data_IF_542671525458
#
_entry.id   IF_542671525458
#
_cell.length_a   1.000
_cell.length_b   1.000
_cell.length_c   1.000
_cell.angle_alpha   90.00
_cell.angle_beta   90.00
_cell.angle_gamma   90.00
#
_symmetry.space_group_name_H-M   'P 1'
#
loop_
_entity.id
_entity.type
_entity.pdbx_description
1 polymer ?
#
# COMPACT_ATOMS: atom_id res chain seq x y z
N UNK A 1 12.74 -11.03 -11.14
CA UNK A 1 14.05 -11.79 -10.44
C UNK A 1 15.12 -12.07 -10.75
N UNK A 2 16.09 -11.37 -9.99
CA UNK A 2 17.46 -11.87 -10.36
C UNK A 2 18.21 -12.60 -8.90
N UNK A 3 18.94 -13.46 -9.31
CA UNK A 3 19.62 -14.35 -8.34
C UNK A 3 20.83 -14.52 -9.07
N UNK A 4 22.23 -14.01 -8.10
CA UNK A 4 23.62 -14.38 -8.44
C UNK A 4 24.25 -14.38 -6.63
N UNK A 5 24.86 -15.65 -7.12
CA UNK A 5 25.25 -16.60 -5.35
C UNK A 5 24.36 -15.82 -4.60
N UNK A 6 24.88 -15.25 -3.37
CA UNK A 6 24.19 -14.88 -2.35
C UNK A 6 23.07 -13.18 -2.52
N UNK A 7 23.19 -13.14 -3.07
CA UNK A 7 22.65 -11.67 -3.68
C UNK A 7 21.33 -11.97 -4.51
N UNK A 8 20.15 -11.43 -4.19
CA UNK A 8 19.18 -11.39 -4.65
C UNK A 8 18.25 -9.91 -4.85
N UNK A 9 17.71 -9.92 -6.02
CA UNK A 9 17.34 -8.31 -6.16
C UNK A 9 16.11 -8.66 -7.18
N UNK A 10 14.95 -7.82 -6.96
CA UNK A 10 13.13 -8.14 -7.42
C UNK A 10 13.23 -6.82 -7.41
N UNK A 11 12.19 -6.54 -8.71
CA UNK A 11 11.43 -5.80 -8.89
C UNK A 11 9.98 -6.16 -9.73
N UNK A 12 8.98 -5.81 -8.76
CA UNK A 12 7.70 -5.74 -8.95
C UNK A 12 6.42 -4.56 -8.92
N UNK A 13 5.63 -4.45 -10.33
CA UNK A 13 4.46 -4.20 -10.09
C UNK A 13 3.45 -4.59 -9.47
N UNK A 14 2.20 -4.42 -8.57
CA UNK A 14 1.65 -5.10 -8.13
C UNK A 14 0.02 -4.35 -8.45
N UNK A 15 -0.87 -4.67 -8.74
CA UNK A 15 -2.14 -4.46 -9.04
C UNK A 15 -3.14 -5.30 -8.23
N UNK A 16 -3.88 -5.58 -7.46
CA UNK A 16 -4.55 -6.07 -6.85
C UNK A 16 -6.16 -5.62 -6.63
N UNK A 17 -7.16 -5.84 -7.51
CA UNK A 17 -8.38 -4.97 -7.26
C UNK A 17 -9.63 -5.79 -6.24
N UNK A 18 -9.06 -6.83 -5.77
CA UNK A 18 -10.05 -7.15 -4.32
C UNK A 18 -9.57 -6.29 -3.00
N UNK A 19 -7.96 -5.84 -3.09
CA UNK A 19 -7.63 -5.38 -1.76
C UNK A 19 -7.17 -4.01 -1.99
N UNK A 20 -7.31 -3.70 -3.08
CA UNK A 20 -7.55 -1.97 -3.50
C UNK A 20 -6.39 -1.66 -3.51
N UNK A 21 -4.95 -2.40 -3.98
CA UNK A 21 -3.62 -2.44 -3.73
C UNK A 21 -3.23 -1.93 -5.28
N UNK A 22 -2.44 -0.72 -5.04
CA UNK A 22 -1.71 -0.91 -6.31
C UNK A 22 -0.08 -0.11 -6.40
N UNK A 23 1.12 -0.72 -6.28
CA UNK A 23 2.30 -0.40 -5.65
C UNK A 23 3.20 -1.35 -6.32
N UNK A 24 4.41 -0.11 -6.90
CA UNK A 24 5.89 -0.88 -7.47
C UNK A 24 6.63 -1.08 -5.97
N UNK A 25 7.55 -1.91 -6.23
CA UNK A 25 8.40 -2.61 -5.16
C UNK A 25 9.96 -2.84 -5.73
N UNK A 26 10.51 -2.76 -5.51
CA UNK A 26 11.99 -2.94 -5.95
C UNK A 26 12.49 -3.72 -4.37
N UNK A 27 13.29 -4.77 -4.21
CA UNK A 27 14.25 -4.98 -2.76
C UNK A 27 15.69 -5.59 -3.57
N UNK A 28 16.19 -5.38 -2.84
CA UNK A 28 17.88 -6.27 -2.83
C UNK A 28 18.47 -6.65 -1.73
N UNK A 29 18.52 -8.18 -1.47
CA UNK A 29 18.70 -8.69 -0.29
C UNK A 29 19.75 -9.74 -0.55
N UNK A 30 20.68 -9.84 0.62
CA UNK A 30 21.98 -10.80 0.76
C UNK A 30 21.06 -12.25 1.51
N UNK A 31 21.44 -13.57 0.72
CA UNK A 31 21.06 -14.35 0.97
C UNK A 31 22.32 -15.12 1.68
N UNK A 32 21.99 -16.30 3.47
CA UNK A 32 22.50 -16.41 4.27
C UNK A 32 21.93 -17.89 4.52
N UNK A 33 22.73 -19.19 4.29
CA UNK A 33 22.32 -20.27 4.48
C UNK A 33 22.35 -21.43 3.51
N UNK A 34 22.62 -22.37 4.11
CA UNK A 34 22.83 -23.57 3.15
C UNK A 34 22.11 -24.64 3.13
N UNK A 35 21.29 -25.51 2.10
CA UNK A 35 20.54 -26.52 2.33
C UNK A 35 19.35 -25.91 2.05
N UNK A 36 18.05 -26.91 2.97
CA UNK A 36 16.60 -26.39 3.03
C UNK A 36 16.50 -24.76 3.39
N UNK A 37 17.05 -24.31 4.44
CA UNK A 37 16.78 -23.15 5.11
C UNK A 37 17.56 -22.31 5.11
N UNK A 38 17.39 -20.80 4.00
CA UNK A 38 17.98 -19.41 4.29
C UNK A 38 17.08 -18.81 4.70
N UNK A 39 18.57 -17.51 5.55
CA UNK A 39 18.08 -16.45 5.76
C UNK A 39 18.17 -15.25 4.30
N UNK A 40 17.60 -14.19 4.88
CA UNK A 40 17.55 -13.09 3.64
C UNK A 40 17.53 -11.44 4.33
N UNK A 41 18.23 -10.92 4.09
CA UNK A 41 18.36 -9.26 4.60
C UNK A 41 18.66 -8.60 3.80
N UNK A 42 18.24 -7.17 3.66
CA UNK A 42 18.50 -6.35 2.78
C UNK A 42 17.52 -5.00 2.78
N UNK A 43 17.28 -4.21 2.04
CA UNK A 43 16.24 -3.17 1.68
C UNK A 43 15.30 -3.31 0.67
N UNK A 44 14.21 -2.49 0.73
CA UNK A 44 13.03 -2.39 0.13
C UNK A 44 12.82 -1.16 -0.18
N UNK A 45 12.44 -0.72 -1.30
CA UNK A 45 12.26 0.50 -2.20
C UNK A 45 10.53 0.39 -2.35
N UNK A 46 9.48 1.09 -1.82
CA UNK A 46 8.21 1.52 -2.13
C UNK A 46 7.79 2.36 -2.72
N UNK A 47 7.02 2.13 -4.12
CA UNK A 47 6.37 3.69 -4.62
C UNK A 47 4.98 3.02 -4.59
N UNK A 48 4.08 3.75 -3.68
CA UNK A 48 2.43 2.84 -3.76
C UNK A 48 1.64 4.38 -3.35
N UNK A 49 0.60 4.02 -4.21
CA UNK A 49 -0.64 4.66 -3.46
C UNK A 49 -1.04 4.69 -1.88
N UNK A 50 -1.17 5.85 -1.25
CA UNK A 50 -1.94 5.80 0.57
C UNK A 50 -3.25 5.35 0.18
N UNK A 51 -3.05 3.57 -0.04
CA UNK A 51 -4.26 2.99 0.24
C UNK A 51 -4.96 3.01 1.41
N UNK A 52 -6.30 3.12 1.41
CA UNK A 52 -7.37 2.96 2.96
C UNK A 52 -6.60 4.32 3.83
N UNK A 53 -6.22 5.80 3.13
CA UNK A 53 -5.98 6.62 3.42
C UNK A 53 -7.32 7.81 2.71
N UNK A 54 -7.79 8.22 3.66
CA UNK A 54 -9.15 9.14 3.65
C UNK A 54 -8.51 10.53 3.66
N UNK A 55 -8.15 11.29 3.13
CA UNK A 55 -7.76 12.78 3.70
C UNK A 55 -8.74 13.61 4.32
N UNK A 56 -10.20 13.13 4.22
CA UNK A 56 -11.30 13.89 4.76
C UNK A 56 -11.58 13.33 6.21
N UNK A 57 -10.78 12.14 6.61
CA UNK A 57 -11.07 11.35 8.12
C UNK A 57 -10.99 12.92 9.15
N UNK A 58 -10.03 12.99 9.32
CA UNK A 58 -9.85 14.34 10.19
C UNK A 58 -10.99 15.17 10.29
N UNK A 59 -11.73 15.59 9.16
CA UNK A 59 -12.56 16.82 9.05
C UNK A 59 -13.91 16.23 8.98
N UNK A 60 -14.27 14.29 9.01
CA UNK A 60 -15.28 13.50 9.14
C UNK A 60 -15.56 13.60 10.36
N UNK A 61 -16.43 14.34 10.97
CA UNK A 61 -16.97 14.02 12.33
C UNK A 61 -18.28 13.96 12.05
N UNK A 62 -18.69 12.71 12.63
CA UNK A 62 -20.10 12.72 12.73
C UNK A 62 -21.26 13.11 11.57
N UNK A 63 -20.44 13.19 9.96
CA UNK A 63 -21.08 13.81 8.85
C UNK A 63 -21.61 15.44 9.38
N UNK A 64 -20.58 16.60 10.05
CA UNK A 64 -20.63 17.66 10.28
C UNK A 64 -20.32 18.12 9.75
N UNK A 65 -20.57 18.85 8.50
CA UNK A 65 -20.66 20.23 7.66
C UNK A 65 -19.64 21.54 8.03
N UNK A 66 -19.75 21.49 9.36
CA UNK A 66 -19.04 22.37 10.14
C UNK A 66 -17.53 22.14 9.74
N UNK A 67 -16.83 21.13 9.58
CA UNK A 67 -15.59 20.75 9.52
C UNK A 67 -14.89 21.18 8.07
N UNK A 68 -15.97 20.43 7.31
CA UNK A 68 -15.50 21.10 5.61
C UNK A 68 -15.37 21.96 5.83
N UNK A 69 -16.35 23.43 6.30
CA UNK A 69 -15.74 24.39 6.16
C UNK A 69 -15.16 24.95 7.04
N UNK A 70 -14.50 24.09 8.30
CA UNK A 70 -13.18 24.22 8.31
C UNK A 70 -11.83 24.84 7.60
N UNK A 71 -11.91 23.17 6.99
CA UNK A 71 -10.99 22.58 5.88
C UNK A 71 -11.03 24.26 5.05
N UNK A 72 -12.09 24.14 4.04
CA UNK A 72 -12.37 25.56 3.08
C UNK A 72 -11.54 26.92 3.56
N UNK A 73 -11.63 27.29 4.86
CA UNK A 73 -11.22 28.35 5.32
C UNK A 73 -9.77 28.04 5.78
N UNK A 74 -9.13 26.67 5.68
CA UNK A 74 -7.76 26.62 5.82
C UNK A 74 -7.18 26.62 4.09
N UNK A 75 -7.91 26.18 3.33
CA UNK A 75 -7.85 26.66 2.11
C UNK A 75 -7.86 27.81 1.57
N UNK A 76 -8.10 28.78 2.67
CA UNK A 76 -8.39 30.19 1.92
C UNK A 76 -9.84 30.49 1.41
N UNK A 77 -10.77 30.12 1.51
CA UNK A 77 -12.11 30.51 1.30
C UNK A 77 -12.58 31.16 2.72
N UNK A 78 -13.45 32.69 2.54
CA UNK A 78 -14.04 33.54 3.41
C UNK A 78 -15.18 32.97 3.54
N UNK A 79 -16.02 32.71 4.85
CA UNK A 79 -17.66 32.28 4.91
C UNK A 79 -18.22 33.34 6.09
N UNK A 80 -18.70 33.96 5.57
CA UNK A 80 -19.69 35.12 6.45
C UNK A 80 -20.93 34.38 6.18
N UNK A 81 -21.45 33.86 8.23
CA UNK A 81 -22.17 33.29 7.94
C UNK A 81 -23.81 33.97 7.88
N UNK A 82 -23.44 34.98 8.63
CA UNK A 82 -24.56 36.51 8.63
C UNK A 82 -24.88 36.98 7.62
N UNK A 83 -24.42 37.55 6.56
CA UNK A 83 -24.35 38.10 5.34
C UNK A 83 -24.77 36.92 4.40
N UNK A 84 -24.62 35.18 4.54
CA UNK A 84 -24.58 34.77 3.54
C UNK A 84 -23.46 34.74 2.09
N UNK A 85 -22.65 35.25 2.33
CA UNK A 85 -21.31 35.52 1.60
C UNK A 85 -20.55 34.59 1.25
N UNK A 86 -20.16 34.10 0.69
CA UNK A 86 -19.01 32.42 0.66
C UNK A 86 -18.01 33.50 -0.22
N UNK A 87 -17.12 33.64 -0.19
CA UNK A 87 -15.31 33.95 -1.22
C UNK A 87 -14.45 32.92 -1.55
N UNK A 88 -14.11 32.64 -2.71
CA UNK A 88 -13.03 31.84 -3.04
C UNK A 88 -11.54 32.63 -2.62
N UNK A 89 -10.39 31.75 -2.43
CA UNK A 89 -9.24 32.48 -1.88
C UNK A 89 -8.93 33.73 -2.66
N UNK A 90 -9.44 33.59 -3.82
CA UNK A 90 -9.01 35.52 -5.14
C UNK A 90 -10.16 36.32 -4.93
N UNK A 91 -11.18 36.02 -3.46
CA UNK A 91 -11.97 37.30 -3.07
C UNK A 91 -13.14 37.33 -3.94
N UNK A 92 -13.21 36.39 -4.64
CA UNK A 92 -15.13 36.35 -5.41
C UNK A 92 -16.01 35.95 -4.65
N UNK A 93 -16.95 36.42 -4.75
CA UNK A 93 -18.23 35.86 -4.19
C UNK A 93 -18.72 34.44 -4.80
N UNK A 94 -18.19 33.27 -4.29
CA UNK A 94 -18.88 31.89 -4.55
C UNK A 94 -19.91 31.47 -4.93
N UNK A 95 -20.36 31.58 -4.01
CA UNK A 95 -22.31 31.61 -3.17
C UNK A 95 -22.81 32.66 -2.52
N UNK A 96 -24.30 32.51 -2.11
CA UNK A 96 -24.68 33.43 -1.70
C UNK A 96 -25.90 32.75 -1.02
N UNK A 97 -25.73 31.88 -0.62
CA UNK A 97 -26.37 30.95 -0.04
C UNK A 97 -25.91 29.94 1.07
N UNK A 98 -25.82 29.64 2.12
CA UNK A 98 -25.26 28.14 3.00
C UNK A 98 -25.88 26.79 1.88
N UNK A 99 -27.15 26.89 1.20
CA UNK A 99 -27.22 25.99 0.66
C UNK A 99 -26.23 25.38 -0.93
N UNK A 100 -26.10 26.75 -1.86
CA UNK A 100 -24.97 26.52 -2.63
C UNK A 100 -24.24 25.99 -2.40
N UNK A 101 -23.55 27.08 -1.34
CA UNK A 101 -22.27 26.78 -0.08
C UNK A 101 -22.24 25.29 -0.60
N UNK A 102 -22.56 24.19 0.38
CA UNK A 102 -23.00 23.16 1.02
C UNK A 102 -22.77 22.45 -0.92
N UNK A 103 -24.11 22.56 -1.15
CA UNK A 103 -24.59 21.53 -2.24
C UNK A 103 -23.65 21.61 -3.42
N UNK A 104 -22.71 22.55 -3.78
CA UNK A 104 -22.59 23.39 -5.39
C UNK A 104 -21.01 23.02 -4.92
N UNK A 105 -20.61 24.17 -4.05
CA UNK A 105 -18.83 24.67 -3.90
C UNK A 105 -18.53 23.80 -3.24
N UNK A 106 -19.30 23.29 -1.97
CA UNK A 106 -18.06 22.50 -1.13
C UNK A 106 -17.29 21.17 -1.69
N UNK A 107 -18.67 20.28 -2.57
CA UNK A 107 -18.18 19.22 -3.12
C UNK A 107 -16.99 19.81 -4.13
N UNK A 108 -16.54 20.71 -4.84
CA UNK A 108 -15.24 20.77 -4.88
C UNK A 108 -14.24 21.18 -4.55
N UNK A 109 -14.30 21.80 -3.58
CA UNK A 109 -13.23 21.92 -2.39
C UNK A 109 -12.73 20.33 -1.88
N UNK A 110 -13.53 19.78 -2.02
CA UNK A 110 -13.17 18.72 -0.84
C UNK A 110 -12.70 17.66 -1.95
N UNK A 111 -13.25 17.63 -3.31
CA UNK A 111 -12.23 16.78 -4.17
C UNK A 111 -10.99 16.95 -4.54
N UNK A 112 -10.91 18.70 -4.97
CA UNK A 112 -9.68 19.47 -5.53
C UNK A 112 -8.38 18.90 -4.02
N UNK A 113 -9.16 18.95 -2.62
CA UNK A 113 -7.92 18.77 -1.20
C UNK A 113 -7.72 17.24 -1.06
N UNK A 114 -8.77 16.25 -1.90
CA UNK A 114 -8.54 14.96 -1.67
C UNK A 114 -7.57 14.84 -2.90
N UNK A 115 -7.79 15.12 -4.19
CA UNK A 115 -6.88 15.17 -5.10
C UNK A 115 -5.20 15.65 -4.98
N UNK A 116 -5.21 16.41 -4.23
CA UNK A 116 -3.72 17.31 -4.03
C UNK A 116 -3.20 16.56 -2.81
N UNK A 117 -4.17 15.90 -1.61
CA UNK A 117 -3.19 15.24 -1.20
C UNK A 117 -3.01 13.93 -1.92
N UNK A 118 -3.48 13.12 -2.09
CA UNK A 118 -3.21 11.80 -2.94
C UNK A 118 -2.03 12.24 -4.03
N UNK A 119 -2.09 13.40 -4.46
CA UNK A 119 -0.62 13.70 -5.87
C UNK A 119 0.45 13.88 -4.57
N UNK A 120 0.55 14.44 -3.31
CA UNK A 120 1.54 14.44 -2.46
C UNK A 120 1.85 13.54 -1.70
N UNK A 121 1.31 12.32 -1.50
CA UNK A 121 1.53 11.06 -1.34
C UNK A 121 2.20 9.85 -2.67
N UNK A 122 1.66 9.96 -3.89
CA UNK A 122 1.77 9.52 -4.68
C UNK A 122 2.93 9.09 -5.53
N UNK A 123 3.98 10.30 -5.04
CA UNK A 123 5.39 10.98 -5.08
C UNK A 123 6.50 10.19 -4.42
N UNK A 124 5.99 9.55 -3.07
CA UNK A 124 6.86 9.45 -2.47
C UNK A 124 7.01 7.89 -2.02
N UNK A 125 8.69 7.66 -2.22
CA UNK A 125 9.11 6.62 -1.71
C UNK A 125 9.98 6.16 -0.31
N UNK A 126 8.70 5.21 -0.01
CA UNK A 126 8.93 4.51 1.30
C UNK A 126 10.39 3.34 0.93
N UNK A 127 11.21 3.64 2.19
CA UNK A 127 12.28 3.24 2.33
C UNK A 127 12.21 2.23 3.64
N UNK A 128 12.42 0.75 3.49
CA UNK A 128 12.36 -0.54 4.90
C UNK A 128 13.63 -0.83 4.61
N UNK A 129 14.12 -1.66 6.18
CA UNK A 129 14.84 -2.77 5.96
C UNK A 129 13.80 -3.92 6.15
N UNK A 130 14.52 -5.23 5.11
CA UNK A 130 13.88 -6.30 4.94
C UNK A 130 14.42 -7.40 5.60
N UNK A 131 13.85 -8.44 6.57
CA UNK A 131 14.40 -9.86 6.56
C UNK A 131 13.11 -10.49 6.41
N UNK A 132 13.98 -11.46 6.20
CA UNK A 132 12.95 -12.72 5.83
C UNK A 132 13.77 -14.38 5.81
N UNK A 133 12.79 -15.30 6.04
CA UNK A 133 13.20 -16.29 5.09
C UNK A 133 12.65 -17.21 3.90
N UNK A 134 13.67 -18.31 3.51
CA UNK A 134 13.04 -19.27 2.51
C UNK A 134 13.64 -20.45 2.86
N UNK A 135 12.67 -21.59 2.85
CA UNK A 135 12.24 -22.96 3.80
C UNK A 135 12.35 -23.85 1.91
N UNK A 136 12.93 -24.99 1.53
CA UNK A 136 12.82 -25.72 0.63
C UNK A 136 12.49 -27.20 0.68
N UNK A 137 11.94 -27.99 0.09
CA UNK A 137 11.78 -29.35 0.79
C UNK A 137 11.33 -29.85 -0.61
N UNK A 138 12.19 -30.73 -1.17
CA UNK A 138 12.05 -31.89 -2.08
C UNK A 138 12.13 -32.67 -1.96
N UNK A 139 11.11 -33.71 -2.18
CA UNK A 139 11.18 -35.60 -2.19
C UNK A 139 11.07 -35.78 -3.88
N UNK A 140 10.83 -37.24 -4.15
CA UNK A 140 10.77 -37.50 -5.01
C UNK A 140 9.22 -37.00 -6.33
N UNK A 141 8.38 -36.77 -5.79
CA UNK A 141 7.52 -36.51 -6.20
C UNK A 141 6.29 -35.11 -5.79
N UNK A 142 7.18 -34.64 -4.59
CA UNK A 142 6.34 -33.58 -3.97
C UNK A 142 7.53 -32.06 -3.53
N UNK A 143 7.18 -31.21 -4.23
CA UNK A 143 7.71 -29.94 -3.20
C UNK A 143 6.95 -28.69 -2.35
N UNK A 144 7.60 -28.40 -1.76
CA UNK A 144 7.25 -27.46 -0.66
C UNK A 144 8.38 -26.54 -0.57
N UNK A 145 7.73 -25.44 -0.38
CA UNK A 145 8.57 -24.09 -0.33
C UNK A 145 7.44 -23.38 0.34
N UNK A 146 8.29 -22.50 1.32
CA UNK A 146 7.76 -21.59 2.35
C UNK A 146 8.37 -20.54 2.92
N UNK A 147 7.94 -19.26 2.28
CA UNK A 147 8.82 -18.17 2.90
C UNK A 147 8.19 -16.90 3.50
N UNK A 148 8.73 -16.36 4.52
CA UNK A 148 8.47 -15.06 5.30
C UNK A 148 8.99 -13.82 5.21
N UNK A 149 8.42 -12.73 5.05
CA UNK A 149 9.30 -11.26 5.27
C UNK A 149 8.26 -10.04 6.37
N UNK A 150 9.50 -10.40 7.16
CA UNK A 150 9.35 -9.06 7.76
C UNK A 150 10.36 -7.23 7.63
N UNK A 151 9.19 -6.52 7.30
CA UNK A 151 9.53 -5.35 6.97
C UNK A 151 9.50 -3.96 8.85
N UNK A 152 10.49 -4.22 9.21
CA UNK A 152 10.26 -3.71 10.89
C UNK A 152 10.74 -2.56 10.78
N UNK A 153 10.96 -1.07 9.86
CA UNK A 153 11.40 -0.23 9.79
C UNK A 153 11.00 0.66 8.39
N UNK A 154 10.38 1.01 8.55
CA UNK A 154 10.17 2.17 7.14
C UNK A 154 10.52 3.95 7.53
N UNK A 155 10.99 4.13 6.47
CA UNK A 155 11.60 5.49 6.28
C UNK A 155 11.12 6.18 4.99
N UNK A 156 10.01 7.54 5.67
CA UNK A 156 9.85 7.76 4.67
C UNK A 156 10.53 9.43 4.53
N UNK A 157 10.51 10.16 3.80
CA UNK A 157 11.12 11.19 3.77
C UNK A 157 10.78 12.48 4.78
N UNK A 158 10.29 11.83 5.63
CA UNK A 158 9.60 12.84 7.07
C UNK A 158 8.53 13.74 6.44
N UNK A 159 7.45 13.11 5.76
CA UNK A 159 6.24 14.32 5.68
C UNK A 159 5.50 13.53 6.78
N UNK A 160 4.48 14.60 6.81
CA UNK A 160 3.67 14.40 7.61
C UNK A 160 2.95 13.45 7.22
N UNK A 161 2.33 12.61 6.58
CA UNK A 161 1.52 11.76 5.87
C UNK A 161 2.49 10.12 5.73
N UNK A 162 3.34 10.47 6.89
CA UNK A 162 4.10 9.36 6.52
C UNK A 162 3.52 7.97 6.93
N UNK A 163 3.79 6.81 7.22
CA UNK A 163 3.32 5.70 7.34
C UNK A 163 2.70 5.47 8.55
N UNK A 164 3.43 6.44 9.68
CA UNK A 164 2.52 6.28 10.53
C UNK A 164 1.31 7.35 10.92
N UNK A 165 1.11 7.69 9.91
CA UNK A 165 -0.69 8.43 10.42
C UNK A 165 -1.16 7.93 9.43
N UNK A 166 -0.98 6.58 9.11
CA UNK A 166 -2.31 6.20 8.34
C UNK A 166 -2.43 4.88 9.03
N UNK A 167 -2.00 5.02 10.24
CA UNK A 167 -2.12 4.03 11.64
C UNK A 167 -1.96 4.34 12.76
N UNK A 168 -2.55 5.45 12.95
CA UNK A 168 -2.81 6.59 14.41
C UNK A 168 -1.41 6.36 14.84
N UNK A 169 -0.29 5.81 14.14
CA UNK A 169 1.39 5.99 14.85
C UNK A 169 1.16 4.74 15.02
N UNK A 170 0.90 3.38 15.14
CA UNK A 170 0.30 2.07 16.32
C UNK A 170 1.22 0.85 14.92
N UNK A 171 0.85 1.41 13.77
CA UNK A 171 1.84 0.26 13.38
C UNK A 171 3.32 0.62 12.75
N UNK A 172 4.10 -0.52 12.95
CA UNK A 172 5.48 -0.39 12.50
C UNK A 172 6.28 -1.09 11.71
N UNK A 173 5.30 -2.23 11.41
CA UNK A 173 5.85 -3.12 10.49
C UNK A 173 5.01 -3.76 9.57
N UNK A 174 5.57 -4.32 7.97
CA UNK A 174 5.09 -5.08 7.21
C UNK A 174 5.02 -6.33 7.01
N UNK A 175 4.69 -6.93 6.77
CA UNK A 175 4.78 -8.26 7.02
C UNK A 175 4.12 -9.45 5.45
N UNK A 176 4.76 -10.33 5.25
CA UNK A 176 4.36 -11.23 4.23
C UNK A 176 4.65 -12.72 4.59
N UNK A 177 4.29 -14.23 4.41
CA UNK A 177 3.95 -15.11 3.96
C UNK A 177 3.50 -15.79 3.07
N UNK A 178 4.48 -17.27 2.95
CA UNK A 178 3.26 -17.81 1.91
C UNK A 178 3.83 -19.17 1.97
N UNK A 179 3.23 -20.14 1.44
CA UNK A 179 3.35 -21.58 1.12
C UNK A 179 2.96 -22.61 -0.17
N UNK A 180 3.94 -22.84 -0.80
CA UNK A 180 3.87 -23.47 -2.07
C UNK A 180 3.78 -25.24 -1.44
N UNK A 181 2.93 -25.95 -2.41
CA UNK A 181 2.66 -26.96 -1.98
C UNK A 181 2.53 -27.56 -3.47
N UNK A 182 3.59 -28.17 -4.27
CA UNK A 182 3.22 -28.62 -5.59
C UNK A 182 3.61 -30.14 -5.02
N UNK A 183 2.96 -31.22 -6.55
CA UNK A 183 3.36 -32.49 -6.34
C UNK A 183 3.19 -32.93 -8.03
N UNK A 184 4.51 -33.38 -8.10
CA UNK A 184 4.80 -34.16 -9.88
C UNK A 184 4.00 -34.92 -9.91
N UNK A 185 2.81 -35.03 -11.10
CA UNK A 185 2.34 -36.14 -11.40
C UNK A 185 2.77 -37.10 -12.46
N UNK A 186 3.58 -36.68 -13.31
CA UNK A 186 4.80 -37.59 -14.56
C UNK A 186 6.10 -36.81 -14.58
N UNK A 187 6.64 -37.13 -15.46
CA UNK A 187 7.91 -36.57 -15.79
C UNK A 187 7.70 -35.20 -16.21
N UNK A 188 7.05 -34.82 -17.05
CA UNK A 188 6.35 -33.65 -17.64
C UNK A 188 5.72 -32.62 -17.26
N UNK A 189 4.66 -33.20 -16.08
CA UNK A 189 3.58 -32.36 -15.66
C UNK A 189 3.50 -32.50 -14.06
N UNK A 190 2.95 -32.04 -13.30
CA UNK A 190 2.80 -31.30 -12.27
C UNK A 190 1.75 -30.47 -12.03
N UNK A 191 1.37 -30.29 -10.67
CA UNK A 191 0.56 -29.23 -10.24
C UNK A 191 1.05 -28.68 -8.99
N UNK A 192 0.47 -27.47 -8.54
CA UNK A 192 0.65 -26.93 -7.22
C UNK A 192 -0.54 -25.88 -6.69
N UNK A 193 -0.65 -25.29 -5.80
CA UNK A 193 -1.45 -24.90 -4.61
C UNK A 193 0.00 -23.78 -4.47
N UNK A 194 -0.87 -22.70 -4.03
CA UNK A 194 0.03 -21.47 -3.36
C UNK A 194 -0.68 -20.79 -3.07
N UNK A 195 -0.89 -20.73 -1.07
CA UNK A 195 -1.15 -19.57 -0.34
C UNK A 195 -0.03 -18.69 0.04
N UNK A 196 -0.41 -17.26 0.10
CA UNK A 196 0.07 -16.27 0.59
C UNK A 196 -0.75 -15.07 1.28
N UNK A 197 0.00 -14.49 2.49
CA UNK A 197 -0.44 -13.52 3.21
C UNK A 197 0.24 -12.62 3.09
N UNK A 198 -0.55 -11.05 2.68
CA UNK A 198 0.41 -10.16 3.10
C UNK A 198 -0.62 -9.30 4.25
N UNK A 199 0.29 -8.15 4.70
CA UNK A 199 -0.25 -6.83 5.42
C UNK A 199 0.94 -6.34 5.37
N UNK A 200 0.55 -5.02 4.58
CA UNK A 200 1.55 -4.01 4.35
C UNK A 200 0.23 -2.42 3.88
N UNK A 201 0.97 -1.32 5.38
CA UNK A 201 0.26 -0.69 5.19
C UNK A 201 -0.81 -0.80 6.51
N UNK A 202 -1.69 -0.61 5.98
CA UNK A 202 -3.39 -0.67 7.23
C UNK A 202 -3.79 -1.99 6.45
N UNK A 203 -3.69 -2.35 5.03
CA UNK A 203 -4.15 -3.35 4.66
C UNK A 203 -3.65 -4.81 5.14
N UNK A 204 -4.63 -6.22 5.09
CA UNK A 204 -4.36 -7.45 5.03
C UNK A 204 -5.44 -7.82 3.87
N UNK A 205 -4.59 -9.04 3.10
CA UNK A 205 -5.29 -9.97 2.63
C UNK A 205 -4.39 -11.09 2.03
N UNK A 206 -5.35 -12.19 1.26
CA UNK A 206 -4.95 -13.30 1.25
C UNK A 206 -4.59 -13.91 -0.84
N UNK A 207 -3.75 -13.94 -0.85
CA UNK A 207 -3.66 -14.74 -2.42
C UNK A 207 -3.64 -15.81 -2.43
N UNK A 208 -4.65 -16.51 -3.25
CA UNK A 208 -4.52 -17.60 -3.40
C UNK A 208 -4.68 -18.59 -4.88
N UNK A 209 -3.24 -19.05 -5.11
CA UNK A 209 -3.22 -20.18 -6.91
C UNK A 209 -3.17 -21.25 -6.42
N UNK A 210 -3.21 -21.77 -7.55
CA UNK A 210 -3.30 -23.13 -8.28
C UNK A 210 -3.08 -23.23 -9.40
N UNK A 211 -2.01 -24.06 -9.96
CA UNK A 211 -1.74 -24.13 -11.56
C UNK A 211 -1.55 -25.48 -11.53
N UNK A 212 -1.13 -25.47 -13.30
CA UNK A 212 -0.58 -26.99 -13.79
C UNK A 212 1.15 -26.06 -14.78
N UNK A 213 1.80 -27.04 -13.72
CA UNK A 213 3.08 -27.06 -15.03
C UNK A 213 3.16 -28.06 -15.33
N UNK A 214 3.17 -27.95 -17.26
CA UNK A 214 4.12 -28.53 -17.72
C UNK A 214 5.59 -28.31 -18.78
N UNK A 215 6.39 -29.43 -18.33
CA UNK A 215 7.62 -29.02 -19.43
C UNK A 215 7.79 -29.42 -20.77
N UNK A 216 7.93 -28.65 -21.45
CA UNK A 216 7.99 -28.95 -23.39
C UNK A 216 9.44 -29.04 -23.62
N UNK A 217 9.89 -29.95 -23.97
CA UNK A 217 11.49 -30.45 -24.40
C UNK A 217 10.92 -30.76 -25.28
#
# INVERSE_FOLDING_TARGET
RYVKDNWLAKAEYIKDGFADIEYFESSQRLRVGKGKLSFNFGAVQRLAEPYGYDPLEEWSFDNNRIHYTCLAIEEGYSVDVYESEYRNPSGEIVATSAEVWNEVVMPGILKDFVEDKRKELQNQWQHSVIVGFDFYHYKKNFWLHSWGNLMPYHYDNGNEFSYHNFNDGEQWYDYSGGLIFGYKLNKNLGCFVEGKYNKYWNKEWYDFKCGINYVIF
#
